data_IF_877023730234
#
_entry.id   IF_877023730234
#
_cell.length_a   1.000
_cell.length_b   1.000
_cell.length_c   1.000
_cell.angle_alpha   90.00
_cell.angle_beta   90.00
_cell.angle_gamma   90.00
#
_symmetry.space_group_name_H-M   'P 1'
#
loop_
_entity.id
_entity.type
_entity.pdbx_description
1 polymer ?
#
# COMPACT_ATOMS: atom_id res chain seq x y z
N UNK A 1 -9.55 19.41 -7.33
CA UNK A 1 -8.90 20.04 -6.22
C UNK A 1 -7.45 21.40 -6.94
N UNK A 2 -7.08 21.33 -5.95
CA UNK A 2 -6.13 22.47 -6.09
C UNK A 2 -4.85 22.41 -4.64
N UNK A 3 -3.28 22.18 -4.97
CA UNK A 3 -2.64 22.51 -3.97
C UNK A 3 -1.35 22.81 -4.44
N UNK A 4 -0.75 23.27 -3.46
CA UNK A 4 0.45 23.68 -3.19
C UNK A 4 1.44 23.57 -2.33
N UNK A 5 2.37 23.33 -1.99
CA UNK A 5 3.34 22.91 -0.62
C UNK A 5 3.88 24.65 -0.03
N UNK A 6 3.75 24.93 1.29
CA UNK A 6 3.53 26.14 1.99
C UNK A 6 5.05 26.64 1.37
N UNK A 7 5.87 26.08 1.21
CA UNK A 7 7.19 25.94 0.81
C UNK A 7 8.04 26.80 -0.97
N UNK A 8 7.38 26.24 -1.26
CA UNK A 8 7.40 25.88 -2.74
C UNK A 8 6.26 27.19 -3.87
N UNK A 9 6.92 28.09 -4.32
CA UNK A 9 6.67 28.70 -5.49
C UNK A 9 5.73 27.97 -6.22
N UNK A 10 6.02 26.58 -6.39
CA UNK A 10 5.33 26.12 -7.82
C UNK A 10 3.72 25.50 -7.31
N UNK A 11 2.54 25.82 -8.19
CA UNK A 11 1.39 24.96 -7.75
C UNK A 11 1.59 23.63 -8.11
N UNK A 12 1.40 22.63 -7.60
CA UNK A 12 1.47 20.94 -8.15
C UNK A 12 0.53 20.96 -8.82
N UNK A 13 -1.34 21.19 -8.61
CA UNK A 13 -2.25 20.35 -8.94
C UNK A 13 -3.07 21.87 -9.28
N UNK A 14 -3.50 22.45 -10.56
CA UNK A 14 -4.49 23.19 -10.33
C UNK A 14 -5.52 22.77 -11.19
N UNK A 15 -6.77 22.83 -10.09
CA UNK A 15 -8.43 22.08 -10.82
C UNK A 15 -7.95 20.72 -11.23
N UNK A 16 -7.08 20.05 -10.99
CA UNK A 16 -7.23 18.51 -10.69
C UNK A 16 -8.55 17.86 -10.76
N UNK A 17 -9.83 17.46 -11.66
CA UNK A 17 -10.78 16.28 -11.51
C UNK A 17 -10.36 15.12 -11.98
N UNK A 18 -10.62 14.05 -11.20
CA UNK A 18 -11.36 12.36 -11.70
C UNK A 18 -12.00 12.16 -10.89
N UNK A 19 -12.23 10.74 -11.41
CA UNK A 19 -13.45 10.07 -10.89
C UNK A 19 -12.77 8.24 -10.96
N UNK A 20 -12.60 7.89 -10.10
CA UNK A 20 -12.35 6.44 -9.76
C UNK A 20 -13.43 5.35 -9.52
N UNK A 21 -13.30 4.86 -10.11
CA UNK A 21 -14.67 3.77 -9.92
C UNK A 21 -14.71 2.64 -9.89
N UNK A 22 -14.26 1.41 -9.15
CA UNK A 22 -14.76 -0.13 -9.22
C UNK A 22 -12.90 -0.38 -8.57
N UNK A 23 -13.07 -2.25 -8.29
CA UNK A 23 -11.74 -2.50 -7.83
C UNK A 23 -10.52 -2.72 -8.67
N UNK A 24 -9.44 -3.11 -8.45
CA UNK A 24 -8.50 -3.83 -9.12
C UNK A 24 -7.07 -2.67 -8.95
N UNK A 25 -6.14 -3.12 -9.71
CA UNK A 25 -4.92 -2.50 -9.61
C UNK A 25 -4.67 -1.22 -10.91
N UNK A 26 -3.91 -0.30 -10.36
CA UNK A 26 -4.15 1.33 -11.12
C UNK A 26 -2.70 1.81 -10.69
N UNK A 27 -2.15 2.47 -12.26
CA UNK A 27 -1.23 2.79 -11.98
C UNK A 27 -1.14 4.82 -12.00
N UNK A 28 -0.40 5.10 -10.81
CA UNK A 28 -0.30 6.94 -11.33
C UNK A 28 1.14 6.88 -12.14
N UNK A 29 0.76 7.09 -13.13
CA UNK A 29 2.33 7.62 -13.71
C UNK A 29 2.54 8.75 -14.06
N UNK A 30 3.61 9.55 -14.23
CA UNK A 30 4.02 10.40 -15.00
C UNK A 30 5.25 10.92 -14.65
N UNK A 31 6.28 11.52 -15.11
CA UNK A 31 7.46 12.21 -14.59
C UNK A 31 7.79 12.37 -13.22
N UNK A 32 9.22 12.15 -12.80
CA UNK A 32 9.62 12.40 -11.33
C UNK A 32 9.15 13.99 -10.82
N UNK A 33 8.73 14.19 -10.23
CA UNK A 33 8.36 15.42 -9.11
C UNK A 33 7.56 15.98 -9.97
N UNK A 34 6.70 15.25 -10.63
CA UNK A 34 5.25 15.77 -11.17
C UNK A 34 3.73 15.99 -10.15
N UNK A 35 4.29 15.55 -8.66
CA UNK A 35 3.25 15.44 -7.93
C UNK A 35 2.64 14.03 -7.84
N UNK A 36 3.21 12.97 -8.00
CA UNK A 36 2.22 11.92 -7.99
C UNK A 36 2.34 11.61 -6.03
N UNK A 37 3.67 11.51 -5.47
CA UNK A 37 3.39 11.29 -4.19
C UNK A 37 2.33 11.87 -3.27
N UNK A 38 2.66 13.13 -3.83
CA UNK A 38 1.58 14.05 -3.38
C UNK A 38 0.32 13.79 -3.27
N UNK A 39 -0.44 13.38 -4.43
CA UNK A 39 -1.55 13.00 -4.98
C UNK A 39 -2.12 12.07 -3.93
N UNK A 40 -0.88 10.85 -3.89
CA UNK A 40 -0.94 9.42 -3.16
C UNK A 40 -1.50 10.24 -1.45
N UNK A 41 -0.87 11.71 -1.02
CA UNK A 41 -0.90 11.71 0.60
C UNK A 41 -1.94 12.84 0.47
N UNK A 42 -2.87 13.05 -0.71
CA UNK A 42 -4.08 13.84 -0.51
C UNK A 42 -4.98 12.81 -0.72
N UNK A 43 -5.20 11.81 -1.60
CA UNK A 43 -6.21 10.67 -1.07
C UNK A 43 -6.08 10.29 0.22
N UNK A 44 -4.96 9.64 0.88
CA UNK A 44 -4.68 8.94 1.86
C UNK A 44 -5.39 10.26 2.80
N UNK A 45 -5.43 11.31 2.56
CA UNK A 45 -5.82 12.29 3.83
C UNK A 45 -4.67 12.67 4.49
N UNK A 46 -3.78 12.96 4.36
CA UNK A 46 -2.32 12.54 5.10
C UNK A 46 -2.53 14.30 4.89
N UNK A 47 -2.32 14.53 3.53
CA UNK A 47 -2.17 16.18 3.35
C UNK A 47 -3.92 16.76 2.61
N UNK A 48 -4.03 17.60 3.44
CA UNK A 48 -5.21 18.54 3.18
C UNK A 48 -5.15 18.65 1.52
N UNK A 49 -5.83 18.97 0.15
CA UNK A 49 -6.20 20.12 -0.88
C UNK A 49 -6.07 21.77 -0.13
N UNK A 50 -6.09 22.42 -0.99
CA UNK A 50 -5.69 24.09 -0.33
C UNK A 50 -7.80 24.46 -0.98
N UNK A 51 -7.82 24.45 -1.69
CA UNK A 51 -9.24 24.16 -2.75
C UNK A 51 -9.72 23.00 -3.26
N UNK A 52 -11.12 22.79 -3.12
CA UNK A 52 -11.79 21.76 -3.73
C UNK A 52 -11.97 20.24 -2.41
N UNK A 53 -12.57 19.07 -2.39
CA UNK A 53 -12.75 18.05 -2.09
C UNK A 53 -12.38 16.79 -2.62
N UNK A 54 -12.65 15.91 -1.71
CA UNK A 54 -12.58 14.30 -2.12
C UNK A 54 -13.72 13.88 -1.65
N UNK A 55 -14.46 12.98 -2.50
CA UNK A 55 -15.55 12.44 -2.07
C UNK A 55 -14.69 10.82 -2.04
N UNK A 56 -15.20 10.06 -1.07
CA UNK A 56 -14.79 8.42 -0.62
C UNK A 56 -15.70 7.51 -0.95
N UNK A 57 -16.72 8.12 -1.34
CA UNK A 57 -18.29 7.15 -2.10
C UNK A 57 -18.30 6.52 -0.57
N UNK A 58 -18.03 6.59 0.50
CA UNK A 58 -18.20 5.94 2.00
C UNK A 58 -17.43 4.80 1.98
N UNK A 59 -15.95 5.13 1.68
CA UNK A 59 -14.76 4.47 1.96
C UNK A 59 -14.00 5.10 3.53
N UNK A 60 -13.89 4.29 4.13
CA UNK A 60 -13.59 5.00 5.61
C UNK A 60 -11.84 4.98 6.37
N UNK A 61 -11.48 4.21 4.89
CA UNK A 61 -10.23 3.71 5.39
C UNK A 61 -9.04 3.89 4.44
N UNK A 62 -8.11 4.44 4.03
CA UNK A 62 -7.03 4.35 2.58
C UNK A 62 -5.80 4.63 3.78
N UNK A 63 -5.67 3.21 2.83
CA UNK A 63 -3.91 3.10 3.63
C UNK A 63 -2.86 3.38 2.61
N UNK A 64 -2.18 4.51 2.64
CA UNK A 64 -1.21 4.89 2.26
C UNK A 64 0.14 4.59 2.79
N UNK A 65 0.87 3.48 1.90
CA UNK A 65 2.24 3.05 2.17
C UNK A 65 3.56 3.10 1.73
N UNK A 66 4.51 3.63 2.59
CA UNK A 66 5.46 3.81 2.17
C UNK A 66 7.14 2.39 2.30
N UNK A 67 8.36 2.39 1.63
CA UNK A 67 9.31 1.84 2.16
C UNK A 67 9.41 1.91 3.40
N UNK A 68 9.22 3.08 4.12
CA UNK A 68 9.49 3.06 5.04
C UNK A 68 9.29 2.66 7.00
N UNK A 69 8.17 1.53 6.29
CA UNK A 69 7.25 0.71 7.14
C UNK A 69 8.45 -0.08 8.38
N UNK A 70 8.13 -0.26 9.51
CA UNK A 70 8.76 -0.79 10.95
C UNK A 70 8.02 -1.78 11.30
N UNK A 71 8.44 -3.08 11.46
CA UNK A 71 8.14 -3.83 12.57
C UNK A 71 8.83 -4.09 13.57
N UNK A 72 8.51 -4.74 14.95
CA UNK A 72 9.08 -4.56 16.15
C UNK A 72 10.32 -5.46 16.32
N UNK A 73 11.22 -4.66 16.01
CA UNK A 73 12.79 -5.19 16.22
C UNK A 73 13.07 -6.03 17.29
N UNK A 74 12.22 -6.61 18.12
CA UNK A 74 12.75 -7.71 19.21
C UNK A 74 11.99 -8.99 18.84
N UNK A 75 11.70 -9.47 17.92
CA UNK A 75 10.66 -10.36 17.18
C UNK A 75 10.63 -10.70 15.50
N UNK A 76 10.86 -12.03 15.59
CA UNK A 76 10.81 -12.82 14.32
C UNK A 76 9.50 -12.25 13.71
N UNK A 77 9.58 -12.31 11.75
CA UNK A 77 8.07 -11.88 11.25
C UNK A 77 6.82 -12.79 11.69
N UNK A 78 7.13 -14.24 12.15
CA UNK A 78 6.37 -15.26 12.27
C UNK A 78 5.94 -15.43 13.65
N UNK A 79 6.49 -14.71 14.68
CA UNK A 79 6.00 -14.51 16.14
C UNK A 79 5.29 -13.32 16.23
N UNK A 80 5.98 -12.19 15.46
CA UNK A 80 4.75 -10.96 15.17
C UNK A 80 3.26 -11.22 14.46
N UNK A 81 2.68 -11.97 13.47
CA UNK A 81 2.10 -12.35 12.72
C UNK A 81 1.45 -13.48 14.01
N UNK A 82 2.08 -14.46 14.30
CA UNK A 82 0.99 -15.25 15.33
C UNK A 82 0.54 -14.56 16.21
N UNK A 83 0.89 -13.55 16.99
CA UNK A 83 0.58 -12.77 17.72
C UNK A 83 -1.12 -11.45 17.59
N UNK A 84 -0.48 -10.82 16.06
CA UNK A 84 -1.70 -9.85 15.62
C UNK A 84 -2.60 -10.55 15.41
N UNK A 85 -2.28 -11.86 14.42
CA UNK A 85 -3.26 -12.36 14.05
C UNK A 85 -4.23 -13.34 14.77
N UNK A 86 -6.28 -13.31 14.58
CA UNK A 86 -6.73 -14.51 14.99
C UNK A 86 -6.50 -15.88 14.34
N UNK A 87 -6.54 -16.72 15.85
CA UNK A 87 -5.96 -18.29 15.20
C UNK A 87 -7.10 -18.72 13.81
N UNK A 88 -8.03 -18.31 13.21
CA UNK A 88 -8.36 -18.68 12.06
C UNK A 88 -7.80 -18.18 10.78
N UNK A 89 -6.87 -17.35 11.06
CA UNK A 89 -6.22 -16.47 10.27
C UNK A 89 -4.54 -17.31 9.92
N UNK A 90 -4.20 -17.71 11.06
CA UNK A 90 -3.35 -18.65 10.95
C UNK A 90 -2.91 -19.61 9.56
N UNK A 91 -3.47 -20.08 9.54
CA UNK A 91 -3.44 -21.02 7.68
C UNK A 91 -3.37 -20.47 7.05
N UNK A 92 -4.19 -19.15 6.56
CA UNK A 92 -4.15 -18.45 5.42
C UNK A 92 -2.67 -17.28 5.74
N UNK A 93 -2.67 -16.69 6.47
CA UNK A 93 -0.78 -16.73 6.84
C UNK A 93 -0.05 -16.96 6.41
N UNK A 94 0.09 -18.72 6.68
CA UNK A 94 1.05 -19.54 6.54
C UNK A 94 0.51 -19.92 5.11
N UNK A 95 0.19 -20.05 4.25
CA UNK A 95 -0.18 -19.63 2.91
C UNK A 95 0.29 -19.34 2.32
N UNK A 96 0.38 -17.85 2.63
CA UNK A 96 0.69 -16.64 2.25
C UNK A 96 2.43 -16.26 2.35
N UNK A 97 2.93 -17.03 2.58
CA UNK A 97 4.28 -16.76 3.55
C UNK A 97 4.69 -18.18 2.26
N UNK A 98 4.40 -19.06 1.93
CA UNK A 98 4.76 -19.54 0.72
C UNK A 98 4.33 -19.06 -0.59
N UNK A 99 2.73 -18.39 -1.12
CA UNK A 99 2.91 -18.25 -2.15
C UNK A 99 3.50 -16.85 -2.33
N UNK A 100 3.75 -15.98 -1.18
CA UNK A 100 5.04 -15.19 -1.75
C UNK A 100 6.36 -15.15 -1.67
N UNK A 101 6.27 -16.04 -1.71
CA UNK A 101 8.15 -17.10 -1.49
C UNK A 101 9.02 -16.34 -0.34
N UNK A 102 8.23 -16.16 0.93
CA UNK A 102 9.05 -15.54 1.75
C UNK A 102 8.86 -16.37 3.27
N UNK A 103 8.76 -17.94 3.08
CA UNK A 103 8.34 -18.99 3.88
C UNK A 103 9.94 -19.37 4.75
N UNK A 104 11.25 -19.43 3.77
CA UNK A 104 12.55 -19.27 4.47
C UNK A 104 13.16 -18.35 5.24
N UNK A 105 12.51 -17.57 4.78
CA UNK A 105 12.98 -15.72 6.11
C UNK A 105 11.95 -15.60 7.17
N UNK A 106 10.78 -16.05 7.91
CA UNK A 106 9.95 -15.47 8.64
C UNK A 106 10.01 -16.32 10.03
N UNK A 107 11.54 -16.58 9.96
CA UNK A 107 12.12 -16.93 11.46
C UNK A 107 13.20 -15.74 11.86
N UNK A 108 13.38 -14.98 10.43
CA UNK A 108 14.61 -13.64 10.69
C UNK A 108 13.67 -12.32 11.36
N UNK A 109 14.29 -11.64 11.72
CA UNK A 109 13.65 -10.31 11.75
C UNK A 109 13.77 -9.43 10.86
N UNK A 110 12.68 -8.72 10.86
CA UNK A 110 12.10 -7.47 9.88
C UNK A 110 13.39 -6.66 9.25
N UNK A 111 14.41 -6.27 9.88
CA UNK A 111 15.24 -5.76 9.80
C UNK A 111 16.61 -6.36 8.70
N UNK A 112 16.54 -7.67 9.05
CA UNK A 112 17.61 -9.03 8.46
C UNK A 112 17.02 -9.08 7.17
N UNK A 113 15.58 -8.93 6.77
CA UNK A 113 15.44 -8.83 5.12
C UNK A 113 15.53 -7.77 4.46
N UNK A 114 15.63 -8.53 3.10
CA UNK A 114 15.96 -7.86 1.82
C UNK A 114 15.18 -6.57 1.62
N UNK A 115 15.00 -5.43 0.86
CA UNK A 115 14.08 -4.99 0.86
C UNK A 115 12.46 -5.60 -0.07
N UNK A 116 13.30 -6.38 -1.25
CA UNK A 116 12.22 -7.09 -1.67
C UNK A 116 11.27 -7.85 -0.74
N UNK A 117 11.96 -8.66 0.24
CA UNK A 117 11.55 -9.79 0.96
C UNK A 117 10.88 -8.59 2.22
N UNK A 118 11.08 -7.42 2.63
CA UNK A 118 10.33 -6.22 3.67
C UNK A 118 9.27 -5.78 2.92
N UNK A 119 8.89 -5.53 1.53
CA UNK A 119 7.69 -5.10 0.83
C UNK A 119 7.09 -6.22 0.62
N UNK A 120 7.36 -7.60 0.66
CA UNK A 120 6.32 -8.85 0.77
C UNK A 120 5.57 -8.81 1.94
N UNK A 121 6.39 -8.91 2.98
CA UNK A 121 6.07 -8.87 4.10
C UNK A 121 4.69 -7.83 4.64
N UNK A 122 5.56 -6.50 4.32
CA UNK A 122 4.57 -5.52 4.08
C UNK A 122 3.11 -5.47 3.71
N UNK A 123 3.16 -5.85 2.29
CA UNK A 123 2.01 -6.63 1.65
C UNK A 123 1.37 -7.36 1.90
N UNK A 124 1.61 -8.25 2.73
CA UNK A 124 0.60 -9.69 3.69
C UNK A 124 -0.08 -8.56 4.60
N UNK A 125 0.78 -7.94 5.42
CA UNK A 125 0.44 -6.60 6.38
C UNK A 125 -0.63 -6.37 6.78
N UNK A 126 -0.88 -5.40 4.68
CA UNK A 126 -1.67 -4.66 4.31
C UNK A 126 -2.90 -5.77 3.87
N UNK A 127 -3.05 -6.62 3.44
CA UNK A 127 -3.72 -7.75 3.22
C UNK A 127 -4.82 -8.41 4.51
N UNK A 128 -4.38 -8.14 5.07
CA UNK A 128 -5.01 -8.63 6.53
C UNK A 128 -5.69 -8.01 7.21
N UNK A 129 -5.44 -6.66 6.14
CA UNK A 129 -6.22 -5.44 7.25
C UNK A 129 -7.36 -4.93 6.79
N UNK A 130 -8.67 -4.58 7.21
CA UNK A 130 -9.88 -4.83 6.69
C UNK A 130 -9.70 -2.83 5.81
N UNK A 131 -9.28 -2.77 4.98
CA UNK A 131 -9.29 -1.54 4.01
C UNK A 131 -9.36 -1.34 2.86
N UNK A 132 -10.50 -0.88 2.31
CA UNK A 132 -11.16 -0.85 0.83
C UNK A 132 -10.19 -0.32 -0.24
N UNK A 133 -9.10 1.02 0.24
CA UNK A 133 -8.12 1.43 -0.64
C UNK A 133 -6.77 1.34 -0.05
N UNK A 134 -6.08 0.68 -0.57
CA UNK A 134 -4.21 0.42 -0.27
C UNK A 134 -3.43 1.75 -1.24
N UNK A 135 -2.77 2.19 -1.27
CA UNK A 135 -1.94 3.46 -2.39
C UNK A 135 -0.36 2.67 -1.81
N UNK A 136 0.08 2.55 -2.62
CA UNK A 136 1.67 1.35 -2.37
C UNK A 136 2.34 3.04 -3.22
N UNK A 137 3.05 3.31 -2.50
CA UNK A 137 4.79 4.39 -3.11
C UNK A 137 5.66 3.32 -3.13
N UNK A 138 6.40 3.38 -4.39
CA UNK A 138 7.52 2.66 -4.64
C UNK A 138 7.49 1.07 -4.31
N UNK A 139 6.93 0.35 -3.45
CA UNK A 139 6.83 -1.08 -2.52
C UNK A 139 6.57 -1.89 -3.59
N UNK A 140 5.54 -1.51 -4.42
CA UNK A 140 5.52 -2.82 -5.53
C UNK A 140 5.72 -2.73 -7.13
N UNK A 141 7.06 -1.69 -7.41
CA UNK A 141 7.49 -1.94 -8.67
C UNK A 141 8.44 -3.57 -8.95
N UNK A 142 8.27 -4.16 -7.85
CA UNK A 142 8.68 -5.75 -8.04
C UNK A 142 7.48 -6.86 -7.72
N UNK A 143 5.76 -6.58 -7.76
CA UNK A 143 5.30 -7.36 -7.11
C UNK A 143 4.56 -8.12 -9.11
N UNK A 144 5.39 -8.81 -9.40
CA UNK A 144 5.08 -9.83 -10.87
C UNK A 144 3.55 -10.20 -10.83
N UNK A 145 3.29 -10.58 -11.74
CA UNK A 145 1.77 -10.65 -12.56
C UNK A 145 1.45 -11.84 -11.29
N UNK A 146 2.17 -13.03 -11.31
CA UNK A 146 1.64 -13.95 -10.83
C UNK A 146 1.48 -13.21 -8.83
N UNK A 147 1.93 -12.56 -8.78
CA UNK A 147 1.56 -12.00 -6.85
C UNK A 147 0.10 -10.95 -7.03
N UNK A 148 0.24 -10.51 -8.16
CA UNK A 148 -0.88 -9.65 -8.38
C UNK A 148 -1.87 -10.96 -8.93
N UNK A 149 -2.38 -11.61 -9.34
CA UNK A 149 -3.24 -12.62 -9.81
C UNK A 149 -3.93 -12.67 -8.30
N UNK A 150 -2.54 -13.25 -7.67
CA UNK A 150 -3.00 -13.87 -6.07
C UNK A 150 -3.93 -12.81 -5.41
N UNK A 151 -3.53 -11.42 -5.29
CA UNK A 151 -3.66 -10.46 -4.25
C UNK A 151 -5.46 -10.62 -4.78
N UNK A 152 -5.56 -10.42 -5.92
CA UNK A 152 -7.02 -10.59 -6.96
C UNK A 152 -7.89 -10.88 -6.32
N UNK A 153 -7.43 -13.00 -6.42
CA UNK A 153 -7.84 -13.97 -6.19
C UNK A 153 -8.31 -14.00 -4.41
N UNK A 154 -7.55 -13.13 -3.81
CA UNK A 154 -7.53 -13.38 -2.28
C UNK A 154 -8.84 -12.92 -2.04
N UNK A 155 -8.63 -11.22 -2.35
CA UNK A 155 -9.54 -10.68 -1.90
C UNK A 155 -10.62 -10.32 -2.37
N UNK A 156 -11.14 -11.56 -3.36
CA UNK A 156 -12.16 -11.47 -4.46
C UNK A 156 -12.13 -10.23 -5.04
N UNK A 157 -11.36 -9.52 -5.28
CA UNK A 157 -11.15 -8.10 -6.23
C UNK A 157 -12.60 -6.62 -5.40
N UNK A 158 -12.05 -6.84 -4.06
CA UNK A 158 -13.08 -5.86 -3.44
C UNK A 158 -12.15 -4.22 -3.09
N UNK A 159 -10.55 -4.37 -3.23
CA UNK A 159 -9.68 -3.28 -2.70
C UNK A 159 -9.30 -2.75 -4.25
N UNK A 160 -9.13 -1.38 -3.94
CA UNK A 160 -8.46 -0.93 -4.65
C UNK A 160 -7.05 -0.50 -4.52
N UNK A 161 -5.95 -1.55 -5.21
CA UNK A 161 -4.81 -1.20 -5.11
C UNK A 161 -4.21 0.01 -6.15
N UNK A 162 -3.87 1.06 -5.59
CA UNK A 162 -2.82 2.32 -6.60
C UNK A 162 -1.71 1.98 -5.97
N UNK A 163 -1.01 2.25 -7.22
CA UNK A 163 0.63 2.32 -7.21
C UNK A 163 1.46 3.63 -7.58
N UNK A 164 2.17 4.25 -7.58
CA UNK A 164 2.89 5.07 -7.81
C UNK A 164 3.94 4.69 -8.40
N UNK A 165 4.22 5.13 -10.21
CA UNK A 165 5.08 4.81 -10.68
C UNK A 165 5.89 5.82 -11.50
N UNK A 166 6.86 5.75 -11.96
CA UNK A 166 7.43 6.58 -13.00
C UNK A 166 7.74 6.25 -14.30
#
# INVERSE_FOLDING_TARGET
MSFSYSNSQSTIFEKLSFEYIGPGFHALFGESGVGKSSLARIISGMILPDKGTIDYHGFTNVIYTTNQERFPGWQSIKKHFDSVLPRDKHKLWRKMMTDFGIAHCVNSRFDYLSLGQQNRVNLIRYLFQDNPVLIMDESLANVDENMRENIILRDHGMKIYAYVTY
#
